data_IF_583782259191
#
_entry.id   IF_583782259191
#
_cell.length_a   1.000
_cell.length_b   1.000
_cell.length_c   1.000
_cell.angle_alpha   90.00
_cell.angle_beta   90.00
_cell.angle_gamma   90.00
#
_symmetry.space_group_name_H-M   'P 1'
#
loop_
_entity.id
_entity.type
_entity.pdbx_description
1 polymer ?
#
# COMPACT_ATOMS: atom_id res chain seq x y z
N UNK A 1 7.95 -4.78 -34.84
CA UNK A 1 7.73 -5.97 -33.85
C UNK A 1 7.07 -5.72 -32.66
N UNK A 2 6.07 -6.20 -32.67
CA UNK A 2 5.22 -5.60 -31.40
C UNK A 2 5.18 -6.85 -30.20
N UNK A 3 6.38 -6.35 -29.08
CA UNK A 3 6.69 -7.31 -28.13
C UNK A 3 5.34 -7.28 -27.32
N UNK A 4 4.01 -6.70 -27.36
CA UNK A 4 3.29 -6.82 -26.78
C UNK A 4 2.50 -7.90 -27.08
N UNK A 5 2.30 -9.37 -25.95
CA UNK A 5 1.37 -10.67 -26.56
C UNK A 5 -0.33 -9.72 -26.89
N UNK A 6 -0.81 -10.07 -28.09
CA UNK A 6 -1.50 -10.30 -27.83
C UNK A 6 -3.12 -11.08 -27.64
N UNK A 7 -2.46 -12.28 -26.84
CA UNK A 7 -3.52 -13.09 -26.56
C UNK A 7 -2.60 -13.42 -25.24
N UNK A 8 -2.77 -12.14 -24.20
CA UNK A 8 -2.57 -12.42 -23.10
C UNK A 8 -3.19 -13.01 -22.33
N UNK A 9 -3.30 -14.06 -21.14
CA UNK A 9 -4.34 -14.83 -20.42
C UNK A 9 -4.15 -14.17 -19.25
N UNK A 10 -5.33 -12.58 -18.38
CA UNK A 10 -5.27 -12.21 -17.83
C UNK A 10 -5.51 -12.44 -16.07
N UNK A 11 -5.47 -14.45 -16.97
CA UNK A 11 -6.17 -14.81 -15.39
C UNK A 11 -7.83 -14.90 -15.03
N UNK A 12 -8.13 -15.10 -13.65
CA UNK A 12 -9.53 -14.80 -13.31
C UNK A 12 -9.36 -13.40 -13.07
N UNK A 13 -10.47 -12.75 -13.51
CA UNK A 13 -10.83 -11.57 -12.87
C UNK A 13 -10.94 -11.01 -11.85
N UNK A 14 -11.79 -12.15 -10.72
CA UNK A 14 -11.58 -11.73 -9.38
C UNK A 14 -10.42 -11.22 -8.51
N UNK A 15 -9.02 -11.76 -9.06
CA UNK A 15 -8.22 -11.51 -8.55
C UNK A 15 -7.62 -10.35 -8.68
N UNK A 16 -8.56 -9.35 -9.54
CA UNK A 16 -7.88 -7.80 -9.49
C UNK A 16 -9.24 -7.18 -9.14
N UNK A 17 -9.89 -7.53 -8.02
CA UNK A 17 -10.97 -7.02 -7.03
C UNK A 17 -10.51 -5.90 -6.48
N UNK A 18 -9.53 -6.06 -5.36
CA UNK A 18 -8.87 -5.07 -4.73
C UNK A 18 -8.73 -4.14 -5.34
N UNK A 19 -7.78 -4.09 -6.65
CA UNK A 19 -7.50 -2.80 -6.71
C UNK A 19 -8.59 -1.82 -7.37
N UNK A 20 -9.49 -2.92 -8.21
CA UNK A 20 -10.45 -2.07 -8.99
C UNK A 20 -11.64 -1.64 -8.49
N UNK A 21 -11.36 -2.07 -7.03
CA UNK A 21 -13.06 -1.67 -6.30
C UNK A 21 -13.16 -0.80 -5.02
N UNK A 22 -11.94 -0.77 -4.66
CA UNK A 22 -11.39 0.59 -3.87
C UNK A 22 -12.15 1.49 -3.72
N UNK A 23 -12.72 2.00 -1.93
CA UNK A 23 -13.46 3.48 -2.30
C UNK A 23 -12.66 4.16 -2.54
N UNK A 24 -13.13 5.12 -3.50
CA UNK A 24 -12.69 6.58 -4.19
C UNK A 24 -13.71 7.25 -5.30
N UNK A 25 -13.80 8.33 -5.18
CA UNK A 25 -14.64 9.59 -5.39
C UNK A 25 -14.88 9.60 -7.30
N UNK A 26 -14.06 8.68 -8.00
CA UNK A 26 -13.72 8.89 -9.36
C UNK A 26 -13.54 7.97 -10.24
N UNK A 27 -13.25 7.55 -11.38
CA UNK A 27 -12.82 6.29 -12.34
C UNK A 27 -11.29 6.86 -12.61
N UNK A 28 -11.48 7.88 -12.54
CA UNK A 28 -9.52 8.54 -13.08
C UNK A 28 -9.13 8.13 -11.61
N UNK A 29 -9.34 8.48 -10.57
CA UNK A 29 -8.38 8.17 -8.75
C UNK A 29 -8.77 6.94 -8.82
N UNK A 30 -9.42 5.96 -9.39
CA UNK A 30 -9.51 4.94 -9.09
C UNK A 30 -8.54 4.19 -10.56
N UNK A 31 -8.47 4.35 -11.44
CA UNK A 31 -7.17 4.21 -12.78
C UNK A 31 -5.71 4.22 -12.18
N UNK A 32 -5.44 5.70 -11.43
CA UNK A 32 -4.01 6.11 -11.21
C UNK A 32 -3.62 5.19 -9.88
N UNK A 33 -5.18 4.52 -8.73
CA UNK A 33 -4.71 3.54 -8.15
C UNK A 33 -4.21 2.27 -8.33
N UNK A 34 -4.97 1.77 -9.72
CA UNK A 34 -4.95 0.23 -10.23
C UNK A 34 -3.45 0.30 -10.98
N UNK A 35 -2.88 1.49 -11.30
CA UNK A 35 -1.91 1.31 -12.11
C UNK A 35 -0.52 1.40 -11.24
N UNK A 36 -0.82 2.14 -9.73
CA UNK A 36 0.00 2.40 -8.75
C UNK A 36 0.38 0.96 -8.04
N UNK A 37 -0.80 0.05 -7.80
CA UNK A 37 -1.16 -1.04 -7.14
C UNK A 37 -0.19 -1.94 -8.14
N UNK A 38 -0.19 -1.74 -9.57
CA UNK A 38 0.37 -2.89 -10.51
C UNK A 38 2.16 -2.72 -10.40
N UNK A 39 2.45 -1.18 -10.42
CA UNK A 39 3.76 -0.42 -10.17
C UNK A 39 4.46 -1.65 -8.61
N UNK A 40 3.76 -1.37 -7.62
CA UNK A 40 3.95 -1.98 -6.10
C UNK A 40 4.13 -3.79 -6.17
N UNK A 41 3.78 -4.22 -6.79
CA UNK A 41 3.16 -5.76 -7.18
C UNK A 41 4.62 -6.13 -8.03
N UNK A 42 4.86 -5.26 -8.70
CA UNK A 42 6.14 -5.68 -9.81
C UNK A 42 7.44 -4.66 -8.99
N UNK A 43 7.62 -4.56 -7.59
CA UNK A 43 8.40 -3.56 -6.87
C UNK A 43 9.03 -2.46 -7.46
N UNK A 44 8.29 -1.83 -8.47
CA UNK A 44 8.71 -0.64 -9.02
C UNK A 44 8.01 0.88 -7.88
N UNK A 45 8.59 0.75 -6.22
CA UNK A 45 7.60 1.56 -5.73
C UNK A 45 7.88 3.26 -5.49
N UNK A 46 9.04 3.18 -6.56
CA UNK A 46 9.09 5.01 -6.89
C UNK A 46 8.03 4.92 -7.56
N UNK A 47 7.97 4.55 -8.65
CA UNK A 47 6.49 5.12 -9.46
C UNK A 47 5.36 4.21 -9.04
N UNK A 48 5.09 3.38 -7.92
CA UNK A 48 3.81 3.55 -7.65
C UNK A 48 3.61 4.47 -6.29
N UNK A 49 4.26 5.30 -5.87
CA UNK A 49 4.23 6.46 -5.13
C UNK A 49 3.90 7.32 -6.19
N UNK A 50 4.17 7.50 -6.84
CA UNK A 50 3.85 8.87 -7.97
C UNK A 50 2.57 8.51 -8.64
N UNK A 51 2.16 6.86 -8.50
CA UNK A 51 0.58 7.14 -9.43
C UNK A 51 -0.20 7.28 -7.73
N UNK A 52 -0.23 6.73 -6.73
CA UNK A 52 -0.60 6.63 -5.07
C UNK A 52 -0.87 8.15 -5.08
N UNK A 53 -0.08 9.08 -5.31
CA UNK A 53 0.44 10.61 -5.06
C UNK A 53 -0.72 11.39 -5.80
N UNK A 54 -0.48 10.72 -7.09
CA UNK A 54 -1.80 11.42 -8.11
C UNK A 54 -2.68 11.01 -7.86
N UNK A 55 -3.25 9.51 -7.43
CA UNK A 55 -4.77 9.35 -7.16
C UNK A 55 -4.90 10.34 -6.39
N UNK A 56 -3.98 10.53 -5.09
CA UNK A 56 -4.39 11.18 -3.83
C UNK A 56 -5.08 12.39 -4.71
N UNK A 57 -4.54 13.23 -5.26
CA UNK A 57 -4.57 14.96 -5.83
C UNK A 57 -5.71 14.72 -6.67
N UNK A 58 -6.36 13.76 -7.08
CA UNK A 58 -7.46 13.48 -7.87
C UNK A 58 -8.86 13.08 -6.84
N UNK A 59 -8.52 12.28 -5.81
CA UNK A 59 -9.25 12.11 -4.55
C UNK A 59 -8.48 12.29 -3.36
N UNK A 60 -8.58 12.94 -2.39
CA UNK A 60 -8.14 14.02 -1.26
C UNK A 60 -8.86 12.83 -0.37
N UNK A 61 -9.94 12.37 -0.48
CA UNK A 61 -10.69 11.71 0.36
C UNK A 61 -10.40 9.34 0.29
N UNK A 62 -9.00 9.64 -0.98
CA UNK A 62 -8.94 7.80 -0.90
C UNK A 62 -7.80 7.72 -0.12
N UNK A 63 -8.41 7.53 1.44
CA UNK A 63 -7.57 6.90 2.17
C UNK A 63 -6.65 5.46 1.44
N UNK A 64 -6.59 4.76 0.35
CA UNK A 64 -6.11 3.71 0.03
C UNK A 64 -4.58 3.85 -0.24
N UNK A 65 -4.95 5.51 -0.97
CA UNK A 65 -4.16 5.88 -1.69
C UNK A 65 -2.68 6.35 -0.91
N UNK A 66 -2.94 6.67 0.65
CA UNK A 66 -2.52 6.86 1.56
C UNK A 66 -1.60 5.93 2.08
N UNK A 67 -2.20 4.79 1.62
CA UNK A 67 -2.06 3.36 2.38
C UNK A 67 -0.83 3.01 1.74
N UNK A 68 -1.16 2.94 -0.08
CA UNK A 68 -0.03 2.89 -0.68
C UNK A 68 0.90 3.21 -0.74
N UNK A 69 1.13 5.05 -0.76
CA UNK A 69 2.43 5.80 -0.76
C UNK A 69 2.95 5.14 0.66
N UNK A 70 2.07 4.75 2.00
CA UNK A 70 3.13 4.36 3.19
C UNK A 70 3.48 2.71 3.15
N UNK A 71 3.25 2.03 2.45
CA UNK A 71 3.60 0.63 2.23
C UNK A 71 4.97 0.89 0.70
N UNK A 72 5.33 1.33 0.62
CA UNK A 72 5.67 1.49 -0.91
C UNK A 72 7.15 2.07 -0.54
N UNK A 73 6.87 3.74 0.22
CA UNK A 73 8.52 4.26 0.48
C UNK A 73 8.88 3.51 2.00
N UNK A 74 8.06 2.88 2.54
CA UNK A 74 8.88 1.75 3.95
C UNK A 74 9.94 1.08 3.57
N UNK A 75 10.88 0.49 4.38
CA UNK A 75 11.59 -0.71 4.10
C UNK A 75 10.89 -1.70 3.70
N UNK A 76 11.69 -2.56 3.01
CA UNK A 76 11.41 -3.78 2.72
C UNK A 76 12.53 -4.80 1.90
N UNK A 77 12.38 -6.07 1.73
CA UNK A 77 12.97 -7.11 1.59
C UNK A 77 14.11 -6.80 0.67
N UNK A 78 13.96 -6.17 -0.37
CA UNK A 78 15.10 -5.53 -1.85
C UNK A 78 15.52 -4.61 -1.61
N UNK A 79 14.80 -3.54 -0.57
CA UNK A 79 15.88 -2.51 0.14
C UNK A 79 15.50 -2.49 1.61
N UNK A 80 16.39 -2.51 2.01
CA UNK A 80 16.55 -3.06 3.92
C UNK A 80 16.21 -1.16 4.40
N UNK A 81 17.10 -0.41 3.70
CA UNK A 81 16.80 1.07 3.74
C UNK A 81 15.67 2.02 3.74
N UNK A 82 14.84 1.00 2.77
CA UNK A 82 13.24 2.30 2.53
C UNK A 82 13.63 3.32 1.74
N UNK A 83 12.72 4.36 1.22
CA UNK A 83 12.96 5.56 0.88
C UNK A 83 12.54 6.87 1.52
N UNK A 84 12.03 6.47 2.89
CA UNK A 84 11.57 7.13 4.23
C UNK A 84 10.32 6.10 4.58
N UNK A 85 10.41 7.09 5.75
CA UNK A 85 8.84 6.67 6.70
C UNK A 85 7.72 6.60 6.10
N UNK A 86 6.56 5.73 6.24
CA UNK A 86 5.39 5.62 6.04
C UNK A 86 4.56 6.18 6.95
N UNK A 87 5.21 6.40 7.95
CA UNK A 87 4.46 6.92 8.99
C UNK A 87 3.37 8.14 8.85
N UNK A 88 3.36 9.75 8.25
CA UNK A 88 2.71 10.73 7.74
C UNK A 88 1.55 10.28 6.69
N UNK A 89 1.64 9.29 5.81
CA UNK A 89 0.91 8.49 4.79
C UNK A 89 0.09 7.78 5.52
N UNK A 90 0.24 6.86 6.22
CA UNK A 90 -0.49 5.88 7.20
C UNK A 90 -1.58 6.41 8.39
N UNK A 91 -0.82 7.40 8.63
CA UNK A 91 -1.70 8.56 9.79
C UNK A 91 -2.83 9.25 8.50
N UNK A 92 -2.44 9.59 7.55
CA UNK A 92 -3.61 10.35 6.66
C UNK A 92 -4.58 9.38 6.33
N UNK A 93 -4.14 8.39 5.46
CA UNK A 93 -4.91 7.17 5.73
C UNK A 93 -6.17 6.37 7.25
N UNK A 94 -5.60 6.82 8.12
CA UNK A 94 -6.24 6.40 9.39
C UNK A 94 -7.29 7.54 9.23
N UNK A 95 -7.14 8.53 9.19
CA UNK A 95 -7.94 10.02 9.41
C UNK A 95 -8.88 9.78 8.55
N UNK A 96 -9.12 9.29 7.27
CA UNK A 96 -10.26 9.03 6.45
C UNK A 96 -10.66 7.87 6.43
N UNK A 97 -10.56 6.87 6.52
CA UNK A 97 -10.85 5.73 6.78
C UNK A 97 -12.25 5.74 7.12
N UNK A 98 -12.95 6.36 7.54
CA UNK A 98 -13.99 5.87 8.30
C UNK A 98 -15.11 5.69 7.22
N UNK A 99 -14.74 7.14 6.14
CA UNK A 99 -15.59 6.16 4.61
C UNK A 99 -15.52 4.88 3.86
N UNK A 100 -13.92 4.27 4.55
CA UNK A 100 -13.93 3.56 3.71
C UNK A 100 -14.99 1.92 4.00
N UNK A 101 -14.25 0.53 3.09
CA UNK A 101 -14.66 -0.73 3.54
C UNK A 101 -14.16 -1.31 4.29
N UNK A 102 -14.91 -1.99 5.30
CA UNK A 102 -14.44 -2.64 6.40
C UNK A 102 -13.04 -3.72 6.13
N UNK A 103 -12.43 -3.72 4.38
CA UNK A 103 -11.51 -4.54 4.28
C UNK A 103 -10.45 -3.56 4.30
N UNK A 104 -10.73 -2.42 3.65
CA UNK A 104 -10.10 -1.45 3.43
C UNK A 104 -9.37 -0.33 5.28
N UNK A 105 -10.17 -0.46 5.95
CA UNK A 105 -10.06 -0.11 7.47
C UNK A 105 -9.28 -0.97 8.20
N UNK A 106 -9.76 -2.37 7.95
CA UNK A 106 -8.55 -3.40 8.27
C UNK A 106 -7.04 -3.53 7.53
N UNK A 107 -7.22 -3.26 6.64
CA UNK A 107 -5.60 -3.23 6.09
C UNK A 107 -5.09 -1.86 6.57
N UNK A 108 -5.82 -0.90 6.41
CA UNK A 108 -4.88 0.68 6.81
C UNK A 108 -4.25 0.62 8.82
N UNK A 109 -5.33 -0.05 9.55
CA UNK A 109 -5.15 -0.04 10.46
C UNK A 109 -3.62 -1.17 11.23
N UNK A 110 -3.67 -2.59 10.08
CA UNK A 110 -2.56 -3.25 10.01
C UNK A 110 -1.10 -2.94 9.81
N UNK A 111 -1.47 -2.27 9.04
CA UNK A 111 -0.45 -1.17 8.44
C UNK A 111 0.14 -0.38 8.68
N UNK A 112 -0.95 0.74 9.74
CA UNK A 112 -0.78 1.41 11.13
C UNK A 112 0.51 1.04 12.00
N UNK A 113 0.76 -0.24 12.48
CA UNK A 113 0.94 -1.03 13.11
C UNK A 113 2.92 -1.07 12.56
N UNK A 114 2.83 -0.99 11.47
CA UNK A 114 4.18 -0.94 10.72
C UNK A 114 4.69 0.59 11.05
N UNK A 115 4.31 1.30 11.64
CA UNK A 115 4.81 3.27 11.68
C UNK A 115 4.88 3.46 12.72
N UNK A 116 5.76 4.22 13.45
CA UNK A 116 5.30 4.64 14.68
C UNK A 116 6.70 6.24 14.61
N UNK A 117 5.92 6.94 15.27
CA UNK A 117 6.60 8.54 14.77
C UNK A 117 7.62 8.33 15.23
N UNK A 118 8.32 7.85 16.53
CA UNK A 118 9.24 7.12 17.19
C UNK A 118 10.55 6.70 15.97
N UNK A 119 10.00 5.88 15.48
CA UNK A 119 10.90 4.98 14.31
C UNK A 119 11.25 6.49 13.06
N UNK A 120 9.87 7.21 12.16
CA UNK A 120 10.35 8.37 11.50
C UNK A 120 11.19 8.87 12.12
N UNK A 121 11.12 9.31 13.60
CA UNK A 121 12.40 10.42 14.03
C UNK A 121 13.38 10.32 14.33
N UNK A 122 13.60 8.80 14.45
CA UNK A 122 14.87 7.95 14.27
C UNK A 122 15.37 7.81 13.56
N UNK A 123 14.61 8.05 12.13
CA UNK A 123 15.09 7.94 10.65
C UNK A 123 16.72 8.61 10.64
N UNK A 124 17.92 8.27 9.89
CA UNK A 124 19.06 8.61 9.60
C UNK A 124 19.46 7.94 7.94
N UNK A 125 19.26 8.65 6.67
CA UNK A 125 19.68 8.79 5.59
C UNK A 125 21.65 8.20 5.57
N UNK A 126 22.75 8.51 6.58
CA UNK A 126 23.45 8.08 6.76
C UNK A 126 23.87 6.86 7.41
N UNK A 127 22.82 6.65 7.64
CA UNK A 127 23.22 5.21 8.34
C UNK A 127 22.29 4.24 7.20
N UNK A 128 21.55 4.24 6.55
CA UNK A 128 20.51 3.95 6.08
C UNK A 128 19.75 3.15 6.51
N UNK A 129 18.85 3.82 8.03
CA UNK A 129 17.67 3.46 8.66
C UNK A 129 16.38 4.61 8.01
N UNK A 130 15.35 4.34 7.13
CA UNK A 130 14.43 5.04 7.20
C UNK A 130 13.46 4.78 8.16
N UNK A 131 13.23 4.45 9.13
CA UNK A 131 12.52 4.35 10.64
C UNK A 131 11.22 3.12 10.35
N UNK A 132 11.78 2.37 9.81
CA UNK A 132 11.13 0.98 10.33
C UNK A 132 11.83 -0.38 10.89
N UNK A 133 11.78 -0.41 11.88
CA UNK A 133 12.22 -1.75 12.65
C UNK A 133 12.23 -2.69 12.51
N UNK A 134 12.67 -4.25 12.55
CA UNK A 134 12.48 -5.35 12.98
C UNK A 134 11.10 -5.70 13.43
N UNK A 135 10.95 -5.18 14.94
CA UNK A 135 9.95 -5.46 15.53
C UNK A 135 8.47 -4.70 14.88
N UNK A 136 8.59 -3.13 14.38
CA UNK A 136 7.61 -2.77 13.26
C UNK A 136 7.06 -4.03 12.32
N UNK A 137 7.60 -4.44 11.53
CA UNK A 137 7.64 -5.69 10.69
C UNK A 137 7.26 -6.90 11.24
N UNK A 138 7.21 -7.04 12.45
CA UNK A 138 6.47 -8.45 13.31
C UNK A 138 5.49 -8.19 13.66
N UNK A 139 5.29 -6.63 14.18
CA UNK A 139 3.92 -6.00 14.65
C UNK A 139 2.58 -5.99 13.16
N UNK A 140 3.11 -5.79 12.50
CA UNK A 140 2.55 -5.64 10.95
C UNK A 140 1.75 -7.01 10.62
N UNK A 141 2.84 -7.94 10.63
CA UNK A 141 2.78 -9.28 10.34
C UNK A 141 1.70 -10.23 11.03
N UNK A 142 2.27 -9.58 12.44
CA UNK A 142 0.80 -9.95 13.37
C UNK A 142 -0.44 -9.73 13.46
N UNK A 143 -0.42 -8.37 12.79
CA UNK A 143 -1.78 -7.37 12.43
C UNK A 143 -2.88 -8.22 11.16
N UNK A 144 -1.65 -8.64 10.62
CA UNK A 144 -2.51 -9.40 9.33
C UNK A 144 -3.24 -10.66 9.26
N UNK A 145 -2.33 -11.34 10.28
CA UNK A 145 -2.93 -12.68 10.64
C UNK A 145 -4.29 -13.39 10.56
N UNK A 146 -5.15 -12.31 11.31
CA UNK A 146 -6.57 -12.68 11.80
C UNK A 146 -6.94 -12.00 10.46
N UNK A 147 -6.13 -11.38 9.92
CA UNK A 147 -7.15 -10.68 8.37
C UNK A 147 -7.18 -11.40 7.37
N UNK A 148 -5.83 -12.18 7.02
CA UNK A 148 -5.82 -13.51 6.60
C UNK A 148 -6.79 -14.54 6.85
N UNK A 149 -7.43 -14.84 7.85
CA UNK A 149 -8.49 -15.52 8.29
C UNK A 149 -9.65 -14.82 7.70
N UNK A 150 -9.83 -13.90 8.00
CA UNK A 150 -11.31 -13.53 8.25
C UNK A 150 -11.26 -12.75 6.65
N UNK A 151 -10.70 -12.56 5.77
CA UNK A 151 -10.76 -12.60 3.95
C UNK A 151 -10.12 -13.74 3.32
N UNK A 152 -10.12 -15.27 3.99
CA UNK A 152 -10.12 -15.51 3.31
C UNK A 152 -10.44 -16.13 1.89
N UNK A 153 -8.89 -16.47 1.01
CA UNK A 153 -9.53 -16.01 -0.63
C UNK A 153 -9.33 -14.87 -1.22
N UNK A 154 -9.19 -13.90 -0.30
CA UNK A 154 -8.32 -12.93 -0.61
C UNK A 154 -7.20 -12.93 -0.77
N UNK A 155 -6.67 -12.76 -2.22
CA UNK A 155 -5.23 -12.42 -2.93
C UNK A 155 -4.72 -11.44 -2.31
N UNK A 156 -5.04 -10.05 -2.28
CA UNK A 156 -4.35 -9.26 -1.93
C UNK A 156 -4.32 -8.98 -0.34
N UNK A 157 -5.08 -10.07 0.24
CA UNK A 157 -4.96 -10.00 2.01
C UNK A 157 -4.30 -11.40 2.32
N UNK A 158 -2.44 -11.42 2.06
CA UNK A 158 -1.90 -12.50 2.45
C UNK A 158 -1.08 -12.36 3.27
N UNK A 159 -0.62 -13.06 3.84
CA UNK A 159 0.33 -13.01 5.16
C UNK A 159 1.67 -13.81 5.04
#
# INVERSE_FOLDING_TARGET
>A
MNLAPTDYDFGAASNYFFATTITCANDEARKMFTEAFGHMLNYNHEQAIACFSKCAELDPSCAMAWWGIAYCVSSNYNWSPGLGSGHDSIQQAVSLKDGCTELEQDLIDALAQRHSAEARDAADPSVLNMGNDPELNVAFAAAMEPLYRKYSGNLDVTA
#
